data_IF_005221886357
#
_entry.id   IF_005221886357
#
_cell.length_a   1.000
_cell.length_b   1.000
_cell.length_c   1.000
_cell.angle_alpha   90.00
_cell.angle_beta   90.00
_cell.angle_gamma   90.00
#
_symmetry.space_group_name_H-M   'P 1'
#
loop_
_entity.id
_entity.type
_entity.pdbx_description
1 polymer ?
#
# COMPACT_ATOMS: atom_id res chain seq x y z
N UNK A 1 13.29 -42.22 4.24
CA UNK A 1 13.61 -41.11 4.97
C UNK A 1 13.87 -40.32 4.74
N UNK A 2 15.00 -39.66 3.91
CA UNK A 2 15.73 -38.95 3.28
C UNK A 2 14.70 -37.85 2.27
N UNK A 3 13.60 -38.24 1.72
CA UNK A 3 12.69 -37.31 0.88
C UNK A 3 11.77 -36.85 2.12
N UNK A 4 11.07 -37.45 2.91
CA UNK A 4 9.74 -37.14 3.62
C UNK A 4 10.86 -35.85 4.60
N UNK A 5 12.07 -36.04 5.00
CA UNK A 5 12.78 -34.68 5.47
C UNK A 5 13.14 -33.43 4.73
N UNK A 6 12.98 -34.08 3.37
CA UNK A 6 13.09 -32.70 2.00
C UNK A 6 11.66 -32.29 1.89
N UNK A 7 10.57 -32.74 1.87
CA UNK A 7 9.65 -32.83 1.42
C UNK A 7 8.58 -31.91 2.81
N UNK A 8 9.29 -32.15 4.53
CA UNK A 8 8.96 -31.62 5.19
C UNK A 8 9.89 -30.38 5.39
N UNK A 9 10.92 -30.09 4.91
CA UNK A 9 11.76 -28.64 4.57
C UNK A 9 11.09 -27.54 3.82
N UNK A 10 10.86 -28.79 2.95
CA UNK A 10 10.03 -27.78 1.67
C UNK A 10 8.90 -27.14 2.17
N UNK A 11 7.63 -28.16 2.43
CA UNK A 11 6.79 -27.13 3.03
C UNK A 11 6.86 -25.86 4.86
N UNK A 12 7.74 -26.46 5.18
CA UNK A 12 8.08 -25.48 6.00
C UNK A 12 8.63 -24.20 5.60
N UNK A 13 9.55 -23.89 4.59
CA UNK A 13 10.02 -22.97 3.43
C UNK A 13 8.74 -22.40 3.10
N UNK A 14 7.83 -22.82 2.31
CA UNK A 14 6.82 -22.77 1.37
C UNK A 14 5.33 -21.79 2.81
N UNK A 15 5.30 -22.07 4.10
CA UNK A 15 4.63 -21.87 4.97
C UNK A 15 5.16 -20.14 5.56
N UNK A 16 6.50 -20.18 5.39
CA UNK A 16 7.24 -18.99 6.06
C UNK A 16 7.24 -17.80 5.13
N UNK A 17 6.70 -18.02 3.40
CA UNK A 17 6.35 -17.22 2.25
C UNK A 17 5.50 -16.61 2.41
N UNK A 18 4.29 -16.92 3.26
CA UNK A 18 2.64 -16.60 3.10
C UNK A 18 2.70 -15.69 4.24
N UNK A 19 2.74 -14.41 3.73
CA UNK A 19 3.00 -13.06 4.62
C UNK A 19 1.96 -12.41 4.25
N UNK A 20 1.05 -12.01 4.90
CA UNK A 20 -0.13 -10.83 4.37
C UNK A 20 0.68 -9.77 4.11
N UNK A 21 -0.30 -9.08 2.62
CA UNK A 21 -0.03 -7.49 2.38
C UNK A 21 -0.33 -6.93 2.94
N UNK A 22 0.43 -5.93 3.74
CA UNK A 22 -0.24 -4.77 4.57
C UNK A 22 -0.77 -3.63 3.55
N UNK A 23 -2.08 -3.26 3.84
CA UNK A 23 -2.75 -1.86 2.99
C UNK A 23 -2.68 -1.03 3.90
N UNK A 24 -2.78 0.38 3.19
CA UNK A 24 -3.34 1.31 3.54
C UNK A 24 -4.59 1.26 4.48
N UNK A 25 -4.29 2.31 5.79
CA UNK A 25 -4.97 2.47 6.93
C UNK A 25 -6.45 3.20 6.15
N UNK A 26 -7.27 2.87 6.10
CA UNK A 26 -8.63 3.47 5.66
C UNK A 26 -8.93 4.27 6.43
N UNK A 27 -8.95 5.62 6.31
CA UNK A 27 -10.04 6.95 7.04
C UNK A 27 -11.44 6.88 6.78
N UNK A 28 -12.36 6.74 7.33
CA UNK A 28 -13.55 7.04 7.14
C UNK A 28 -13.37 8.84 7.51
N UNK A 29 -15.12 9.12 6.59
CA UNK A 29 -14.96 10.69 6.03
C UNK A 29 -16.55 11.17 6.52
N UNK A 30 -16.30 11.15 8.34
CA UNK A 30 -17.87 11.38 8.58
C UNK A 30 -18.34 13.01 8.25
N UNK A 31 -19.38 12.98 7.49
CA UNK A 31 -20.40 14.46 7.22
C UNK A 31 -20.26 15.18 8.36
N UNK A 32 -20.22 15.03 9.31
CA UNK A 32 -20.17 15.95 10.30
C UNK A 32 -19.47 16.58 10.80
N UNK A 33 -17.95 16.50 10.37
CA UNK A 33 -17.30 17.52 10.38
C UNK A 33 -16.20 18.09 9.82
N UNK A 34 -15.95 19.24 10.31
CA UNK A 34 -15.04 20.23 9.38
C UNK A 34 -13.94 19.99 9.27
N UNK A 35 -12.85 18.78 10.11
CA UNK A 35 -11.94 18.75 9.75
C UNK A 35 -11.54 17.21 9.89
N UNK A 36 -10.35 16.40 9.27
CA UNK A 36 -9.97 15.20 10.01
C UNK A 36 -8.64 15.14 10.57
N UNK A 37 -8.14 14.82 11.03
CA UNK A 37 -6.63 14.44 11.97
C UNK A 37 -5.85 13.41 11.03
N UNK A 38 -5.29 13.63 10.13
CA UNK A 38 -4.52 12.40 9.31
C UNK A 38 -2.84 11.73 9.42
N UNK A 39 -2.51 12.36 10.62
CA UNK A 39 -1.32 12.60 10.92
C UNK A 39 -0.40 11.40 11.72
N UNK A 40 -1.80 10.11 11.93
CA UNK A 40 -1.51 8.95 12.00
C UNK A 40 -1.41 8.18 11.39
N UNK A 41 -2.15 8.35 10.23
CA UNK A 41 -2.43 7.72 9.22
C UNK A 41 -2.16 8.04 7.60
N UNK A 42 -1.07 8.86 8.20
CA UNK A 42 0.30 8.80 6.53
C UNK A 42 1.56 7.88 7.09
N UNK A 43 1.26 7.30 5.63
CA UNK A 43 2.86 6.66 5.11
C UNK A 43 3.47 7.49 4.10
N UNK A 44 4.63 8.40 4.77
CA UNK A 44 5.81 9.02 3.64
C UNK A 44 6.31 7.91 3.04
N UNK A 45 6.07 7.65 1.68
CA UNK A 45 7.09 7.19 0.75
C UNK A 45 8.24 8.28 0.20
N UNK A 46 9.43 7.40 -0.16
CA UNK A 46 10.34 8.35 -1.18
C UNK A 46 9.47 8.15 -2.15
N UNK A 47 9.96 8.70 -3.60
CA UNK A 47 9.90 8.99 -5.28
C UNK A 47 10.58 8.02 -5.64
N UNK A 48 10.49 8.08 -7.00
CA UNK A 48 11.25 7.11 -7.78
C UNK A 48 11.04 7.67 -9.20
N UNK A 49 12.12 8.34 -9.37
CA UNK A 49 12.61 9.44 -10.95
C UNK A 49 11.30 10.15 -10.95
N UNK A 50 11.18 11.08 -9.74
CA UNK A 50 10.47 12.23 -9.86
C UNK A 50 9.05 11.45 -9.76
N UNK A 51 8.51 10.22 -9.39
CA UNK A 51 6.97 10.30 -9.33
C UNK A 51 6.75 9.31 -8.48
N UNK A 52 5.69 8.84 -7.95
CA UNK A 52 4.78 7.78 -6.98
C UNK A 52 3.81 7.12 -7.73
N UNK A 53 3.80 5.95 -7.73
CA UNK A 53 3.09 5.00 -8.72
C UNK A 53 1.98 4.02 -7.31
N UNK A 54 0.95 4.03 -7.52
CA UNK A 54 0.29 3.11 -6.33
C UNK A 54 -1.04 2.30 -6.87
N UNK A 55 -1.80 2.11 -6.15
CA UNK A 55 -2.89 0.88 -6.67
C UNK A 55 -4.01 1.65 -5.86
N UNK A 56 -5.27 1.83 -6.42
CA UNK A 56 -6.41 2.00 -5.54
C UNK A 56 -6.83 0.67 -4.99
N UNK A 57 -7.79 1.30 -3.64
CA UNK A 57 -8.78 0.19 -3.58
C UNK A 57 -9.63 -0.11 -4.42
N UNK A 58 -10.55 -1.29 -4.75
CA UNK A 58 -11.21 -1.76 -5.85
C UNK A 58 -12.42 -0.71 -5.26
N UNK A 59 -12.69 -0.10 -6.64
CA UNK A 59 -14.38 1.10 -6.80
C UNK A 59 -15.28 0.49 -6.63
N UNK A 60 -16.95 0.89 -6.59
CA UNK A 60 -17.73 0.09 -6.06
C UNK A 60 -18.28 -0.93 -7.44
N UNK A 61 -17.17 -0.37 -8.12
CA UNK A 61 -17.44 -1.91 -9.59
C UNK A 61 -16.83 -2.94 -9.38
N UNK A 62 -15.61 -2.87 -8.60
CA UNK A 62 -14.80 -4.04 -8.04
C UNK A 62 -13.47 -3.86 -8.51
N UNK A 63 -13.35 -2.71 -9.70
CA UNK A 63 -11.74 -2.46 -10.20
C UNK A 63 -11.04 -1.55 -9.66
N UNK A 64 -9.84 -2.45 -9.36
CA UNK A 64 -8.42 -1.67 -8.49
C UNK A 64 -8.13 -0.91 -9.93
N UNK A 65 -7.97 0.49 -9.64
CA UNK A 65 -6.81 1.12 -10.73
C UNK A 65 -5.52 1.81 -10.16
N UNK A 66 -4.34 2.17 -11.00
CA UNK A 66 -3.66 2.41 -10.76
C UNK A 66 -3.28 4.28 -10.89
N UNK A 67 -2.98 4.88 -9.92
CA UNK A 67 -2.60 6.08 -10.42
C UNK A 67 -1.21 6.37 -10.51
N UNK A 68 -0.43 7.48 -10.87
CA UNK A 68 1.02 7.71 -11.04
C UNK A 68 0.43 9.40 -10.82
N UNK A 69 1.72 9.98 -9.60
CA UNK A 69 1.59 11.04 -9.45
C UNK A 69 3.34 11.61 -10.20
N UNK A 70 3.32 12.69 -10.75
CA UNK A 70 4.42 13.18 -11.29
C UNK A 70 5.00 14.56 -10.09
N UNK A 71 6.24 14.76 -9.92
CA UNK A 71 6.49 15.54 -9.08
C UNK A 71 6.67 16.87 -9.48
N UNK A 72 6.24 17.73 -9.00
CA UNK A 72 5.34 19.52 -9.35
C UNK A 72 6.52 20.17 -10.06
N UNK A 73 7.88 19.85 -9.50
CA UNK A 73 9.00 20.52 -9.82
C UNK A 73 10.17 19.52 -10.68
N UNK A 74 10.15 19.82 -12.05
CA UNK A 74 10.85 18.55 -12.79
C UNK A 74 12.58 18.34 -12.36
N UNK A 75 13.07 17.52 -12.79
CA UNK A 75 14.28 16.96 -12.37
C UNK A 75 14.62 16.76 -10.53
N UNK A 76 13.11 16.68 -10.00
CA UNK A 76 13.16 16.53 -7.93
C UNK A 76 12.84 15.40 -8.00
N UNK A 77 12.89 14.66 -7.05
CA UNK A 77 12.14 13.41 -6.37
C UNK A 77 11.96 13.62 -4.82
N UNK A 78 10.61 14.37 -4.49
CA UNK A 78 10.21 14.27 -3.72
C UNK A 78 9.68 12.95 -2.78
N UNK A 79 9.85 13.20 -1.42
CA UNK A 79 8.71 12.17 -0.42
C UNK A 79 7.65 12.30 -0.58
N UNK A 80 6.42 11.75 -0.38
CA UNK A 80 5.28 11.35 -1.02
C UNK A 80 4.32 11.24 0.70
N UNK A 81 3.84 11.63 0.83
CA UNK A 81 2.52 11.42 2.34
C UNK A 81 1.35 10.62 1.33
N UNK A 82 1.31 9.48 1.53
CA UNK A 82 -0.10 8.94 1.17
C UNK A 82 -1.14 8.33 2.02
N UNK A 83 -2.10 8.49 1.81
CA UNK A 83 -3.24 8.04 2.62
C UNK A 83 -4.44 8.08 1.72
N UNK A 84 -5.78 6.50 2.83
CA UNK A 84 -6.95 5.99 1.86
C UNK A 84 -8.08 6.72 2.61
N UNK A 85 -8.87 7.11 2.19
CA UNK A 85 -10.14 7.85 2.36
C UNK A 85 -11.09 7.08 2.15
N UNK A 86 -12.57 6.65 2.91
CA UNK A 86 -13.48 6.46 2.30
C UNK A 86 -15.02 7.24 2.76
N UNK A 87 -16.01 7.00 2.35
CA UNK A 87 -17.16 7.86 2.78
C UNK A 87 -18.22 6.86 3.13
#
# INVERSE_FOLDING_TARGET
MRHLVALAIYIVFAVITIAPANAFEVIAVPSDVNAINLSAAIDVVEGTDGRVRLSTAPGADGIVRRIEVLAAKEGTNPAWALFALSN
#
